data_IF_220306143742
#
_entry.id   IF_220306143742
#
_cell.length_a   1.000
_cell.length_b   1.000
_cell.length_c   1.000
_cell.angle_alpha   90.00
_cell.angle_beta   90.00
_cell.angle_gamma   90.00
#
_symmetry.space_group_name_H-M   'P 1'
#
loop_
_entity.id
_entity.type
_entity.pdbx_description
1 polymer ?
#
# COMPACT_ATOMS: atom_id res chain seq x y z
N UNK A 1 -2.04 25.22 -9.49
CA UNK A 1 -2.76 25.40 -10.27
C UNK A 1 -2.96 26.74 -11.07
N UNK A 2 -3.53 26.61 -12.33
CA UNK A 2 -3.58 28.17 -12.79
C UNK A 2 -5.37 28.15 -13.13
N UNK A 3 -5.70 29.12 -13.84
CA UNK A 3 -6.87 29.69 -13.99
C UNK A 3 -7.10 30.06 -15.13
N UNK A 4 -7.85 29.29 -16.32
CA UNK A 4 -7.46 29.10 -17.41
C UNK A 4 -9.28 29.93 -17.76
N UNK A 5 -9.36 30.65 -18.74
CA UNK A 5 -11.21 30.68 -19.17
C UNK A 5 -11.09 30.22 -19.85
N UNK A 6 -12.20 29.27 -20.04
CA UNK A 6 -12.76 28.55 -21.41
C UNK A 6 -13.90 28.56 -21.88
N UNK A 7 -14.54 29.03 -22.56
CA UNK A 7 -15.76 29.43 -23.34
C UNK A 7 -16.63 30.24 -22.04
N UNK A 8 -15.55 31.50 -21.75
CA UNK A 8 -16.29 32.58 -20.33
C UNK A 8 -16.42 31.90 -19.03
N UNK A 9 -15.72 30.50 -18.96
CA UNK A 9 -15.68 30.14 -17.68
C UNK A 9 -14.15 29.94 -17.05
N UNK A 10 -14.07 30.33 -15.85
CA UNK A 10 -12.85 30.16 -14.72
C UNK A 10 -12.25 28.98 -14.26
N UNK A 11 -11.32 28.09 -14.80
CA UNK A 11 -11.17 26.59 -14.96
C UNK A 11 -9.65 27.14 -13.97
N UNK A 12 -10.20 26.00 -13.08
CA UNK A 12 -8.60 25.91 -12.19
C UNK A 12 -7.91 24.62 -12.59
N UNK A 13 -6.97 24.81 -13.70
CA UNK A 13 -6.44 23.91 -14.27
C UNK A 13 -4.81 23.61 -13.99
N UNK A 14 -4.66 22.21 -13.75
CA UNK A 14 -3.01 22.06 -13.42
C UNK A 14 -1.90 21.54 -14.37
N UNK A 15 -1.59 22.48 -14.94
CA UNK A 15 -0.98 22.61 -16.53
C UNK A 15 0.56 21.62 -16.29
N UNK A 16 1.01 21.30 -15.30
CA UNK A 16 2.63 20.77 -15.18
C UNK A 16 1.82 19.43 -14.80
N UNK A 17 0.43 19.20 -14.52
CA UNK A 17 0.06 17.71 -14.37
C UNK A 17 0.27 17.26 -15.76
N UNK A 18 -0.50 18.35 -16.28
CA UNK A 18 -1.05 17.85 -17.89
C UNK A 18 0.23 17.36 -18.92
N UNK A 19 0.87 18.22 -18.81
CA UNK A 19 2.43 18.45 -19.86
C UNK A 19 2.98 17.23 -18.97
N UNK A 20 3.59 16.73 -17.77
CA UNK A 20 4.05 15.73 -17.15
C UNK A 20 3.90 14.30 -18.16
N UNK A 21 2.18 14.03 -18.43
CA UNK A 21 2.31 12.82 -18.90
C UNK A 21 2.85 12.11 -20.41
N UNK A 22 3.26 13.70 -21.40
CA UNK A 22 4.10 14.07 -22.42
C UNK A 22 5.47 13.84 -22.20
N UNK A 23 6.47 12.91 -23.61
CA UNK A 23 7.53 12.78 -23.14
C UNK A 23 8.08 14.00 -24.01
N UNK A 24 8.87 15.07 -23.53
CA UNK A 24 9.30 16.15 -23.66
C UNK A 24 10.87 16.13 -24.72
N UNK A 25 11.29 16.34 -25.48
CA UNK A 25 12.90 15.99 -26.06
C UNK A 25 13.68 17.22 -25.39
N UNK A 26 14.63 17.43 -24.19
CA UNK A 26 15.69 18.02 -24.17
C UNK A 26 14.81 19.71 -23.17
N UNK A 27 13.69 18.63 -22.81
CA UNK A 27 13.07 19.63 -21.28
C UNK A 27 13.89 20.02 -20.64
N UNK A 28 13.22 21.64 -19.85
CA UNK A 28 13.82 22.05 -18.81
C UNK A 28 12.48 22.86 -18.20
N UNK A 29 12.40 22.27 -16.93
CA UNK A 29 11.02 22.55 -15.83
C UNK A 29 11.83 23.73 -15.03
N UNK A 30 10.66 24.93 -15.00
CA UNK A 30 11.21 25.99 -13.56
C UNK A 30 9.66 25.84 -13.36
N UNK A 31 9.84 26.43 -12.19
CA UNK A 31 8.34 27.18 -11.25
C UNK A 31 7.34 27.64 -12.16
N UNK A 32 7.62 28.48 -12.83
CA UNK A 32 7.21 29.29 -13.93
C UNK A 32 7.04 29.21 -15.25
N UNK A 33 8.18 28.06 -15.90
CA UNK A 33 7.61 27.47 -17.08
C UNK A 33 7.71 26.36 -17.66
N UNK A 34 7.54 25.52 -18.41
CA UNK A 34 8.48 24.56 -19.07
C UNK A 34 9.26 24.73 -20.69
N UNK A 35 10.28 24.59 -20.83
CA UNK A 35 11.16 25.19 -22.36
C UNK A 35 11.82 23.43 -22.89
N UNK A 36 11.13 23.33 -23.97
CA UNK A 36 11.54 22.02 -24.77
C UNK A 36 11.85 22.15 -26.32
N UNK A 37 12.15 21.17 -26.72
CA UNK A 37 11.96 21.21 -28.15
C UNK A 37 10.39 21.09 -28.86
N UNK A 38 10.43 21.42 -29.82
CA UNK A 38 8.73 21.65 -30.37
C UNK A 38 7.95 20.43 -30.35
N UNK A 39 6.96 20.34 -30.15
CA UNK A 39 6.15 19.27 -30.52
C UNK A 39 5.79 19.18 -31.92
N UNK A 40 5.63 20.47 -32.24
CA UNK A 40 4.92 20.37 -33.73
C UNK A 40 5.85 20.20 -34.79
N UNK A 41 7.28 20.13 -34.37
CA UNK A 41 8.18 19.91 -35.60
C UNK A 41 9.23 18.94 -35.28
N UNK A 42 9.73 18.45 -35.86
CA UNK A 42 11.47 18.50 -35.82
C UNK A 42 12.34 19.43 -35.29
N UNK A 43 12.53 19.38 -34.06
CA UNK A 43 13.70 20.78 -33.53
C UNK A 43 14.88 20.00 -32.83
N UNK A 44 16.16 19.81 -32.74
CA UNK A 44 17.23 20.04 -32.42
C UNK A 44 17.81 20.34 -30.99
N UNK A 45 16.86 21.76 -31.15
CA UNK A 45 17.55 22.62 -30.05
C UNK A 45 15.97 23.35 -29.36
N UNK A 46 15.96 23.57 -28.22
CA UNK A 46 14.95 24.30 -27.27
C UNK A 46 14.43 25.33 -27.98
N UNK A 47 13.19 25.47 -28.61
CA UNK A 47 12.16 26.76 -29.19
C UNK A 47 11.07 26.54 -28.81
N UNK A 48 10.23 25.67 -28.28
CA UNK A 48 9.62 26.08 -27.59
C UNK A 48 9.00 26.43 -26.10
N UNK A 49 8.25 27.02 -25.88
CA UNK A 49 7.86 27.14 -24.16
C UNK A 49 6.48 27.28 -23.74
N UNK A 50 6.41 27.21 -22.25
CA UNK A 50 4.60 27.37 -22.21
C UNK A 50 5.03 27.91 -20.58
N UNK A 51 3.84 28.45 -20.29
CA UNK A 51 4.15 29.65 -18.78
C UNK A 51 2.93 28.11 -17.97
N UNK A 52 3.65 27.62 -17.07
CA UNK A 52 2.70 27.29 -15.54
C UNK A 52 1.99 28.02 -14.75
N UNK A 53 2.64 29.35 -14.98
CA UNK A 53 1.69 30.16 -13.84
C UNK A 53 1.38 31.82 -14.74
N UNK A 54 0.41 32.75 -14.27
CA UNK A 54 0.68 34.11 -14.60
C UNK A 54 1.54 34.88 -14.46
N UNK A 55 2.19 35.29 -15.58
CA UNK A 55 2.96 36.18 -15.64
C UNK A 55 2.42 38.01 -15.78
N UNK A 56 3.80 39.08 -15.34
CA UNK A 56 2.86 40.00 -16.05
C UNK A 56 2.88 40.20 -16.99
N UNK A 57 2.79 39.51 -18.47
CA UNK A 57 2.93 39.58 -19.77
C UNK A 57 2.59 38.63 -20.56
N UNK A 58 1.86 37.56 -20.06
CA UNK A 58 1.35 36.65 -20.20
C UNK A 58 0.43 35.34 -19.41
N UNK A 59 -0.29 35.00 -19.65
CA UNK A 59 -1.28 34.16 -19.06
C UNK A 59 -1.02 32.63 -18.80
N UNK A 60 -1.40 32.08 -17.75
CA UNK A 60 -0.52 30.33 -17.66
C UNK A 60 -1.37 29.73 -18.61
N UNK A 61 -0.54 28.81 -19.12
CA UNK A 61 -1.21 28.07 -20.44
C UNK A 61 -0.78 28.71 -21.56
N UNK A 62 -0.55 29.64 -21.59
CA UNK A 62 0.21 31.04 -22.85
C UNK A 62 1.21 30.16 -23.60
N UNK A 63 1.85 29.48 -24.52
CA UNK A 63 2.72 28.67 -25.48
C UNK A 63 3.04 29.45 -26.67
N UNK A 64 4.66 29.30 -27.00
CA UNK A 64 5.05 29.59 -27.87
C UNK A 64 6.22 29.15 -28.46
N UNK A 65 6.44 28.70 -29.78
CA UNK A 65 7.69 28.04 -30.64
C UNK A 65 8.14 29.53 -31.45
N UNK A 66 9.70 29.94 -30.82
CA UNK A 66 10.43 30.68 -31.64
C UNK A 66 11.11 30.50 -32.95
N UNK A 67 10.94 28.55 -33.59
CA UNK A 67 11.30 28.72 -34.69
C UNK A 67 9.82 28.19 -35.09
N UNK A 68 8.61 28.26 -34.97
CA UNK A 68 7.44 27.96 -35.72
C UNK A 68 7.35 29.13 -36.73
N UNK A 69 6.59 28.98 -37.93
CA UNK A 69 5.90 29.60 -38.94
C UNK A 69 4.27 29.40 -39.09
N UNK A 70 3.80 30.84 -39.11
CA UNK A 70 2.24 30.36 -39.07
C UNK A 70 1.33 30.31 -37.82
N UNK A 71 0.53 29.30 -37.51
CA UNK A 71 -0.55 28.98 -36.80
C UNK A 71 0.11 28.54 -36.10
N UNK A 72 1.67 27.94 -36.08
CA UNK A 72 2.06 26.94 -34.81
C UNK A 72 3.47 28.16 -34.20
N UNK A 73 2.79 29.25 -34.39
CA UNK A 73 4.21 30.25 -33.36
C UNK A 73 3.95 30.44 -31.83
N UNK A 74 2.59 30.54 -31.38
CA UNK A 74 1.54 30.94 -30.33
C UNK A 74 0.17 30.66 -30.27
N UNK A 75 0.20 29.58 -29.34
CA UNK A 75 -0.82 29.31 -29.40
C UNK A 75 -1.52 29.31 -27.43
N UNK A 76 -2.50 28.92 -27.12
CA UNK A 76 -3.18 28.52 -25.78
C UNK A 76 -2.99 27.05 -25.34
N UNK A 77 -3.40 27.04 -24.49
CA UNK A 77 -3.10 25.52 -24.01
C UNK A 77 -4.11 24.48 -24.07
N UNK A 78 -5.16 24.85 -24.74
CA UNK A 78 -6.06 24.03 -25.47
C UNK A 78 -5.66 22.91 -26.88
N UNK A 79 -5.11 24.00 -27.21
CA UNK A 79 -4.30 24.32 -28.67
C UNK A 79 -3.40 22.82 -28.95
N UNK A 80 -2.50 23.61 -27.47
CA UNK A 80 -1.43 22.32 -27.80
C UNK A 80 -2.32 21.01 -26.85
N UNK A 81 -2.77 20.76 -26.70
CA UNK A 81 -3.37 19.61 -25.36
C UNK A 81 -3.98 18.73 -26.75
N UNK A 82 -4.87 19.78 -27.73
CA UNK A 82 -5.57 19.20 -28.83
C UNK A 82 -4.42 18.29 -29.89
N UNK A 83 -3.32 18.55 -29.80
CA UNK A 83 -2.61 18.40 -30.79
C UNK A 83 -1.64 17.39 -29.87
N UNK A 84 -1.24 17.42 -28.76
CA UNK A 84 -0.55 16.25 -27.82
C UNK A 84 -1.60 15.03 -27.85
N UNK A 85 -2.89 15.10 -27.65
CA UNK A 85 -3.79 14.51 -27.86
C UNK A 85 -4.35 13.43 -29.15
N UNK A 86 -4.21 14.47 -30.02
CA UNK A 86 -4.61 13.66 -31.31
C UNK A 86 -6.04 14.12 -31.53
N UNK A 87 -6.71 15.31 -30.93
CA UNK A 87 -7.96 15.48 -30.75
C UNK A 87 -8.59 16.70 -30.92
N UNK A 88 -9.87 17.13 -30.82
CA UNK A 88 -10.62 18.41 -31.47
C UNK A 88 -10.19 19.40 -30.41
N UNK A 89 -10.10 20.63 -30.73
CA UNK A 89 -9.73 21.90 -29.42
C UNK A 89 -11.70 21.41 -28.55
N UNK A 90 -12.88 21.39 -29.57
CA UNK A 90 -13.58 21.35 -28.93
C UNK A 90 -14.26 19.86 -27.55
N UNK A 91 -13.32 18.75 -27.77
CA UNK A 91 -13.20 17.67 -27.28
C UNK A 91 -12.24 18.17 -25.80
N UNK A 92 -10.81 18.76 -26.07
CA UNK A 92 -9.97 19.51 -25.07
C UNK A 92 -11.02 19.93 -24.01
N UNK A 93 -12.04 20.91 -24.86
CA UNK A 93 -12.70 21.95 -23.97
C UNK A 93 -13.65 21.38 -22.86
N UNK A 94 -14.33 20.30 -23.60
CA UNK A 94 -15.16 19.22 -22.95
C UNK A 94 -14.85 18.73 -21.55
N UNK A 95 -13.38 18.08 -22.15
CA UNK A 95 -12.57 17.42 -21.01
C UNK A 95 -11.91 18.51 -19.91
N UNK A 96 -11.50 19.41 -20.12
CA UNK A 96 -11.41 20.17 -19.42
C UNK A 96 -12.15 20.82 -18.38
N UNK A 97 -13.38 21.21 -18.72
CA UNK A 97 -14.78 21.19 -18.25
C UNK A 97 -15.41 20.37 -17.69
N UNK A 98 -15.18 19.17 -17.95
CA UNK A 98 -15.56 17.71 -17.06
C UNK A 98 -14.36 17.05 -15.91
N UNK A 99 -13.16 17.20 -16.07
CA UNK A 99 -12.06 17.27 -15.50
C UNK A 99 -11.89 18.26 -14.51
N UNK A 100 -12.01 19.62 -14.37
CA UNK A 100 -11.46 20.34 -14.02
C UNK A 100 -12.66 21.68 -13.19
N UNK A 101 -13.67 21.70 -13.91
CA UNK A 101 -14.86 22.94 -13.71
C UNK A 101 -16.23 21.85 -12.35
N UNK A 102 -15.31 22.48 -11.56
CA UNK A 102 -16.48 21.72 -10.30
C UNK A 102 -17.21 23.37 -10.12
N UNK A 103 -18.51 23.27 -10.53
CA UNK A 103 -19.41 24.01 -9.76
C UNK A 103 -19.30 24.51 -7.84
N UNK A 104 -18.42 25.34 -8.24
CA UNK A 104 -18.57 25.71 -6.37
C UNK A 104 -19.46 27.27 -6.09
N UNK A 105 -20.60 27.17 -6.34
CA UNK A 105 -21.50 28.55 -5.81
C UNK A 105 -21.24 28.65 -3.95
N UNK A 106 -20.77 28.04 -2.96
CA UNK A 106 -20.37 28.57 -1.94
C UNK A 106 -21.36 28.01 -1.16
N UNK A 107 -22.51 27.56 -1.47
CA UNK A 107 -23.65 27.36 -0.03
C UNK A 107 -23.55 25.66 -0.22
N UNK A 108 -23.05 25.17 -1.05
CA UNK A 108 -23.52 23.52 -1.76
C UNK A 108 -22.89 22.43 -0.35
N UNK A 109 -22.84 21.59 0.22
CA UNK A 109 -21.99 20.97 1.26
C UNK A 109 -21.26 20.53 0.46
N UNK A 110 -19.69 19.97 0.99
CA UNK A 110 -18.91 19.22 -0.22
C UNK A 110 -19.75 17.80 -0.37
N UNK A 111 -19.72 17.46 -1.00
CA UNK A 111 -19.75 16.03 -1.75
C UNK A 111 -18.69 15.39 -2.44
N UNK A 112 -18.19 14.96 -1.72
CA UNK A 112 -16.89 14.30 -2.58
C UNK A 112 -17.96 13.50 -3.62
N UNK A 113 -17.16 13.68 -5.12
CA UNK A 113 -17.69 12.54 -5.78
C UNK A 113 -16.36 11.30 -6.47
N UNK A 114 -16.61 11.25 -5.19
CA UNK A 114 -15.92 9.19 -5.52
C UNK A 114 -15.85 8.38 -6.58
N UNK A 115 -16.87 9.34 -7.81
CA UNK A 115 -17.15 7.88 -9.38
C UNK A 115 -15.32 8.66 -9.62
N UNK A 116 -14.71 9.84 -9.96
CA UNK A 116 -13.58 9.75 -10.03
C UNK A 116 -11.96 9.42 -10.04
N UNK A 117 -12.63 8.65 -8.48
CA UNK A 117 -11.10 7.72 -8.32
C UNK A 117 -11.13 6.32 -9.27
N UNK A 118 -10.69 6.70 -10.34
CA UNK A 118 -10.19 5.49 -10.98
C UNK A 118 -8.73 5.23 -10.44
N UNK A 119 -9.05 4.44 -9.29
CA UNK A 119 -7.98 3.60 -8.67
C UNK A 119 -7.70 2.72 -9.99
N UNK A 120 -6.70 2.15 -10.55
CA UNK A 120 -5.80 1.22 -11.34
C UNK A 120 -6.42 -0.08 -10.50
N UNK A 121 -7.62 -0.52 -10.52
CA UNK A 121 -7.51 -2.21 -9.57
C UNK A 121 -7.61 -2.92 -11.04
N UNK A 122 -6.31 -3.46 -11.20
CA UNK A 122 -5.60 -4.48 -10.84
C UNK A 122 -6.43 -5.22 -9.84
N UNK A 123 -7.24 -6.17 -10.27
CA UNK A 123 -7.99 -6.66 -9.39
C UNK A 123 -6.89 -7.59 -8.46
N UNK A 124 -5.91 -7.25 -7.98
CA UNK A 124 -4.60 -8.46 -7.75
C UNK A 124 -4.97 -9.31 -6.63
N UNK A 125 -5.31 -10.50 -6.09
CA UNK A 125 -5.88 -11.34 -6.02
C UNK A 125 -5.39 -12.80 -6.47
N UNK A 126 -6.11 -13.98 -5.87
CA UNK A 126 -6.02 -15.33 -6.05
C UNK A 126 -7.40 -15.99 -5.94
N UNK A 127 -7.65 -16.70 -6.89
CA UNK A 127 -9.07 -17.33 -7.05
C UNK A 127 -8.92 -18.56 -5.76
N UNK A 128 -10.04 -18.19 -4.85
CA UNK A 128 -10.28 -19.07 -3.92
C UNK A 128 -10.24 -20.66 -4.53
N UNK A 129 -10.64 -21.03 -5.45
CA UNK A 129 -10.51 -22.44 -5.68
C UNK A 129 -8.97 -23.21 -5.50
N UNK A 130 -8.28 -22.31 -5.41
CA UNK A 130 -6.60 -22.65 -5.10
C UNK A 130 -6.79 -23.62 -3.86
N UNK A 131 -7.52 -23.08 -2.67
CA UNK A 131 -7.98 -23.71 -1.72
C UNK A 131 -8.97 -24.45 -0.93
N UNK A 132 -9.97 -24.82 -2.23
CA UNK A 132 -11.02 -25.21 -2.17
C UNK A 132 -10.74 -27.11 -2.04
N UNK A 133 -11.29 -27.31 -1.40
CA UNK A 133 -11.42 -29.22 -1.31
C UNK A 133 -9.63 -29.63 -0.91
N UNK A 134 -9.02 -28.84 -0.39
CA UNK A 134 -7.86 -28.98 -0.09
C UNK A 134 -7.96 -29.76 1.85
N UNK A 135 -7.13 -30.50 2.54
CA UNK A 135 -7.31 -30.96 3.99
C UNK A 135 -6.96 -29.46 4.57
N UNK A 136 -7.68 -29.12 5.73
CA UNK A 136 -8.20 -28.01 6.46
C UNK A 136 -6.62 -28.28 7.73
N UNK A 137 -6.55 -29.84 7.65
CA UNK A 137 -5.71 -30.78 9.10
C UNK A 137 -4.75 -30.84 8.36
N UNK A 138 -3.47 -30.41 8.73
CA UNK A 138 -2.05 -30.34 9.15
C UNK A 138 -1.38 -31.61 10.17
N UNK A 139 -0.89 -32.53 10.15
CA UNK A 139 -0.33 -33.20 11.14
C UNK A 139 1.00 -32.63 11.54
N UNK A 140 1.46 -31.96 10.70
CA UNK A 140 2.96 -30.95 10.75
C UNK A 140 2.65 -29.77 11.47
N UNK A 141 1.80 -28.57 11.21
CA UNK A 141 1.09 -27.69 12.00
C UNK A 141 0.22 -28.50 13.38
N UNK A 142 -0.05 -29.57 13.02
CA UNK A 142 -0.17 -29.91 14.87
C UNK A 142 1.37 -30.56 16.12
N UNK A 143 2.12 -31.05 15.07
CA UNK A 143 3.07 -31.06 15.66
C UNK A 143 4.30 -29.97 16.29
N UNK A 144 4.12 -28.66 15.16
CA UNK A 144 4.62 -27.44 15.69
C UNK A 144 4.04 -26.76 16.75
N UNK A 145 2.75 -27.14 17.41
CA UNK A 145 1.78 -26.91 18.79
C UNK A 145 0.64 -25.59 17.97
N UNK A 146 0.39 -26.16 16.36
CA UNK A 146 -0.98 -25.19 16.02
C UNK A 146 -2.09 -26.27 16.22
N UNK A 147 -2.98 -25.93 17.30
CA UNK A 147 -4.28 -26.55 17.25
C UNK A 147 -5.03 -26.98 15.69
N UNK A 148 -5.52 -28.17 15.62
CA UNK A 148 -6.63 -28.11 14.49
C UNK A 148 -8.04 -27.18 14.31
N UNK A 149 -8.40 -26.20 15.11
CA UNK A 149 -9.19 -25.27 15.61
C UNK A 149 -8.38 -24.09 15.12
N UNK A 150 -6.85 -23.88 15.41
CA UNK A 150 -6.23 -22.80 15.45
C UNK A 150 -6.08 -22.99 13.40
N UNK A 151 -5.64 -23.75 13.21
CA UNK A 151 -5.58 -24.15 11.75
C UNK A 151 -7.26 -23.93 10.68
N UNK A 152 -7.77 -24.42 11.41
CA UNK A 152 -9.13 -24.21 10.56
C UNK A 152 -9.77 -22.78 11.08
N UNK A 153 -9.35 -21.79 11.87
CA UNK A 153 -9.71 -20.62 12.13
C UNK A 153 -8.93 -19.44 11.62
N UNK A 154 -7.94 -19.88 10.81
CA UNK A 154 -6.77 -19.40 10.35
C UNK A 154 -6.43 -19.78 8.65
N UNK A 155 -8.04 -20.35 8.05
CA UNK A 155 -7.73 -21.31 6.94
C UNK A 155 -6.78 -21.61 6.19
N UNK A 156 -5.59 -22.35 7.20
CA UNK A 156 -4.87 -22.58 6.41
C UNK A 156 -4.83 -24.63 6.11
N UNK A 157 -4.33 -24.76 4.85
CA UNK A 157 -4.76 -26.00 3.92
C UNK A 157 -3.69 -26.37 3.75
N UNK A 158 -3.66 -28.00 3.43
CA UNK A 158 -2.95 -28.64 3.42
C UNK A 158 -2.96 -29.95 2.03
N UNK A 159 -2.01 -29.69 1.26
CA UNK A 159 -2.00 -30.34 0.02
C UNK A 159 -1.29 -31.90 0.52
N UNK A 160 -2.00 -33.12 1.07
CA UNK A 160 -1.30 -33.90 1.07
C UNK A 160 -0.33 -34.92 0.02
N UNK A 161 -1.08 -34.59 -1.31
CA UNK A 161 -0.52 -35.29 -2.56
C UNK A 161 1.49 -34.44 -2.58
N UNK A 162 1.46 -33.24 -2.19
CA UNK A 162 2.68 -32.51 -2.30
C UNK A 162 3.50 -32.07 -0.90
N UNK A 163 2.81 -32.73 -0.28
CA UNK A 163 3.67 -32.30 0.89
C UNK A 163 3.63 -30.93 1.56
N UNK A 164 2.50 -30.16 1.41
CA UNK A 164 2.56 -28.54 1.62
C UNK A 164 1.70 -28.20 2.05
N UNK A 165 1.68 -27.38 3.66
CA UNK A 165 1.30 -26.47 3.91
C UNK A 165 1.16 -25.00 3.35
N UNK A 166 -0.24 -24.60 3.33
CA UNK A 166 -0.40 -23.18 2.73
C UNK A 166 -0.88 -22.13 3.55
N UNK A 167 -0.55 -21.19 3.57
CA UNK A 167 -1.35 -20.11 4.33
C UNK A 167 -1.78 -19.11 3.73
N UNK A 168 -3.13 -19.24 3.10
CA UNK A 168 -3.32 -18.15 2.85
C UNK A 168 -3.46 -16.66 3.64
N UNK A 169 -3.39 -15.40 2.32
CA UNK A 169 -3.28 -14.03 3.18
C UNK A 169 -4.43 -13.80 2.67
N UNK A 170 -5.65 -13.56 3.33
CA UNK A 170 -6.90 -12.70 3.28
C UNK A 170 -6.77 -11.11 3.53
N UNK A 171 -7.98 -10.75 2.93
CA UNK A 171 -7.84 -9.17 3.26
C UNK A 171 -8.82 -9.38 3.70
N UNK A 172 -9.18 -8.17 4.36
CA UNK A 172 -10.65 -7.64 4.97
C UNK A 172 -11.75 -8.11 4.99
N UNK A 173 -12.18 -8.00 3.66
CA UNK A 173 -12.82 -9.10 2.81
C UNK A 173 -13.09 -10.65 2.97
N UNK A 174 -12.73 -11.05 2.72
CA UNK A 174 -12.24 -12.89 2.91
C UNK A 174 -11.70 -13.25 1.71
N UNK A 175 -11.36 -12.01 0.68
CA UNK A 175 -10.56 -12.97 -0.33
C UNK A 175 -9.32 -12.76 -0.53
N UNK A 176 -8.86 -14.09 -1.16
CA UNK A 176 -7.25 -14.09 -1.14
C UNK A 176 -6.23 -13.34 -2.04
N UNK A 177 -5.71 -12.86 -1.02
CA UNK A 177 -5.40 -11.59 -1.78
C UNK A 177 -3.45 -12.43 -2.61
N UNK A 178 -3.07 -13.35 -1.71
CA UNK A 178 -1.60 -13.95 -1.81
C UNK A 178 -1.26 -15.39 -1.52
N UNK A 179 -1.13 -16.71 -1.94
CA UNK A 179 -0.70 -18.14 -1.11
C UNK A 179 0.67 -18.27 -0.86
N UNK A 180 0.68 -18.26 0.37
CA UNK A 180 2.51 -18.49 0.55
C UNK A 180 2.45 -19.99 1.37
N UNK A 181 3.13 -21.49 0.09
CA UNK A 181 3.23 -22.50 0.16
C UNK A 181 4.91 -23.40 1.27
N UNK A 182 4.54 -23.62 1.58
CA UNK A 182 6.18 -24.62 2.56
C UNK A 182 5.91 -25.95 2.35
N UNK A 183 7.07 -26.35 2.29
CA UNK A 183 7.12 -28.05 2.29
C UNK A 183 7.27 -28.60 3.27
N UNK A 184 6.64 -29.45 3.96
CA UNK A 184 6.94 -30.44 4.84
C UNK A 184 8.28 -30.98 5.78
N UNK A 185 8.53 -31.27 4.22
CA UNK A 185 9.91 -31.83 4.36
C UNK A 185 11.42 -31.18 4.35
N UNK A 186 11.15 -30.01 4.18
CA UNK A 186 12.25 -28.72 3.92
C UNK A 186 11.97 -27.96 4.06
N UNK A 187 12.69 -26.63 4.53
CA UNK A 187 12.30 -24.74 4.53
C UNK A 187 12.21 -24.34 2.65
N UNK A 188 11.73 -25.09 2.24
CA UNK A 188 11.68 -24.47 1.33
C UNK A 188 10.32 -23.89 1.06
N UNK A 189 9.72 -22.57 0.71
CA UNK A 189 8.74 -21.69 0.71
C UNK A 189 8.44 -21.26 -1.49
N UNK A 190 7.29 -21.31 -1.07
CA UNK A 190 6.54 -20.87 -2.82
C UNK A 190 5.44 -20.01 -2.47
N UNK A 191 5.63 -19.16 -3.94
CA UNK A 191 4.11 -18.19 -3.54
C UNK A 191 3.29 -18.17 -4.88
N UNK A 192 2.34 -18.25 -4.69
CA UNK A 192 1.73 -18.33 -6.11
C UNK A 192 1.50 -17.48 -6.73
N UNK A 193 1.32 -17.63 -8.46
CA UNK A 193 1.89 -16.20 -8.95
C UNK A 193 0.56 -15.54 -8.94
N UNK A 194 0.36 -14.43 -9.22
CA UNK A 194 -0.37 -13.47 -9.85
C UNK A 194 -1.37 -13.15 -8.50
N UNK A 195 -1.01 -12.97 -7.32
CA UNK A 195 -1.36 -12.59 -5.88
C UNK A 195 -0.73 -11.02 -5.87
N UNK A 196 -1.47 -10.36 -4.93
CA UNK A 196 -0.90 -9.15 -4.22
C UNK A 196 0.12 -9.03 -3.69
N UNK A 197 1.76 -8.19 -3.81
CA UNK A 197 2.74 -8.50 -3.20
C UNK A 197 2.64 -8.45 -1.71
N UNK A 198 2.97 -9.74 -1.26
CA UNK A 198 3.49 -9.52 0.46
C UNK A 198 3.88 -8.78 1.10
N UNK A 199 4.92 -7.81 0.28
CA UNK A 199 5.20 -6.47 1.23
C UNK A 199 4.25 -5.88 1.73
N UNK A 200 2.83 -5.44 1.48
CA UNK A 200 2.01 -5.07 1.58
C UNK A 200 0.78 -5.53 2.64
N UNK A 201 1.26 -7.12 3.17
CA UNK A 201 -0.13 -7.86 3.52
C UNK A 201 0.48 -8.40 4.61
N UNK A 202 -0.42 -8.59 5.84
CA UNK A 202 -0.25 -9.25 7.02
C UNK A 202 -1.16 -10.46 7.36
N UNK A 203 -0.35 -11.53 7.61
CA UNK A 203 -1.06 -12.93 8.03
C UNK A 203 -2.29 -12.55 9.10
N UNK A 204 -3.16 -13.32 8.72
CA UNK A 204 -4.29 -12.58 10.22
C UNK A 204 -5.04 -11.68 10.30
N UNK A 205 -4.66 -10.93 9.27
CA UNK A 205 -5.47 -9.10 9.46
C UNK A 205 -6.91 -9.25 8.93
N UNK A 206 -7.67 -10.61 8.48
CA UNK A 206 -8.40 -10.75 8.09
C UNK A 206 -9.03 -11.00 9.30
N UNK A 207 -8.82 -11.69 10.17
CA UNK A 207 -9.28 -12.22 11.30
C UNK A 207 -9.70 -11.25 12.54
N UNK A 208 -8.66 -10.37 12.45
CA UNK A 208 -8.98 -8.63 13.31
C UNK A 208 -10.01 -8.15 12.72
N UNK A 209 -10.39 -7.98 11.47
CA UNK A 209 -11.79 -7.07 11.15
C UNK A 209 -13.07 -8.52 11.09
N UNK A 210 -12.68 -9.67 11.08
CA UNK A 210 -13.84 -10.30 11.36
C UNK A 210 -14.45 -10.36 12.53
N UNK A 211 -13.41 -10.40 13.25
CA UNK A 211 -13.99 -11.02 14.87
C UNK A 211 -13.49 -9.83 15.95
N UNK A 212 -13.29 -8.81 15.37
CA UNK A 212 -13.38 -6.95 16.21
C UNK A 212 -12.18 -7.00 17.48
N UNK A 213 -11.09 -7.76 16.81
CA UNK A 213 -9.39 -8.50 17.71
C UNK A 213 -8.93 -6.87 18.25
N UNK A 214 -8.98 -6.54 19.64
CA UNK A 214 -7.97 -5.03 19.93
C UNK A 214 -6.93 -5.72 20.25
N UNK A 215 -6.66 -6.77 21.02
CA UNK A 215 -5.38 -7.24 20.75
C UNK A 215 -4.85 -7.69 19.98
N UNK A 216 -3.20 -8.35 19.44
CA UNK A 216 -2.81 -8.87 18.70
C UNK A 216 -1.26 -9.27 19.17
N UNK A 217 -0.79 -10.69 19.62
CA UNK A 217 0.54 -10.49 19.40
C UNK A 217 1.04 -10.79 17.80
N UNK A 218 2.16 -10.24 17.62
CA UNK A 218 2.73 -9.69 16.15
C UNK A 218 4.35 -10.57 16.00
N UNK A 219 4.59 -11.44 15.25
CA UNK A 219 5.51 -12.32 14.88
C UNK A 219 6.39 -12.26 13.50
N UNK A 220 7.20 -12.68 13.13
CA UNK A 220 7.79 -12.73 12.15
C UNK A 220 7.06 -13.59 11.30
N UNK A 221 7.11 -14.98 11.32
CA UNK A 221 6.27 -16.04 10.89
C UNK A 221 4.69 -16.02 11.03
N UNK A 222 4.59 -16.56 10.12
CA UNK A 222 2.74 -17.05 10.09
C UNK A 222 2.51 -18.40 11.21
N UNK A 223 3.23 -19.24 11.35
CA UNK A 223 3.37 -20.20 12.24
C UNK A 223 3.49 -20.15 13.70
N UNK A 224 4.17 -19.00 14.32
CA UNK A 224 4.73 -18.78 15.39
C UNK A 224 3.40 -17.70 15.92
N UNK A 225 2.82 -16.88 14.89
CA UNK A 225 1.36 -15.96 14.89
C UNK A 225 0.37 -17.20 14.99
N UNK A 226 0.33 -18.44 14.37
CA UNK A 226 -0.89 -19.43 14.63
C UNK A 226 -0.48 -20.41 15.92
N UNK A 227 0.96 -20.50 16.05
CA UNK A 227 1.09 -21.17 17.86
C UNK A 227 0.79 -19.84 19.13
N UNK A 228 0.99 -18.72 19.15
CA UNK A 228 0.51 -17.77 19.53
C UNK A 228 -0.98 -17.55 19.76
N UNK A 229 -1.78 -17.80 18.92
CA UNK A 229 -3.08 -17.68 18.88
C UNK A 229 -4.05 -19.23 19.60
N UNK A 230 -3.01 -20.73 19.28
CA UNK A 230 -3.46 -21.62 19.76
C UNK A 230 -3.04 -21.91 21.40
N UNK A 231 -1.97 -21.25 21.89
CA UNK A 231 -1.67 -21.50 23.26
C UNK A 231 -2.80 -20.23 24.08
N UNK A 232 -2.87 -18.55 23.61
CA UNK A 232 -3.34 -18.32 24.35
C UNK A 232 -4.50 -17.55 24.04
N UNK A 233 -5.20 -17.72 22.78
CA UNK A 233 -6.64 -17.30 22.26
C UNK A 233 -6.07 -15.85 21.82
N UNK A 234 -5.03 -14.96 21.84
CA UNK A 234 -5.25 -13.65 21.30
C UNK A 234 -4.62 -13.70 19.98
N UNK A 235 -5.10 -12.92 18.98
CA UNK A 235 -4.58 -13.21 17.56
C UNK A 235 -3.35 -12.70 17.93
N UNK A 236 -2.65 -14.05 17.05
CA UNK A 236 -1.03 -14.19 15.85
C UNK A 236 -1.90 -13.39 14.73
N UNK A 237 -0.67 -11.98 14.48
CA UNK A 237 -0.42 -11.79 13.22
C UNK A 237 1.34 -11.89 13.08
N UNK A 238 1.36 -12.33 11.79
CA UNK A 238 2.59 -12.78 10.76
C UNK A 238 3.28 -11.51 9.78
N UNK A 239 4.38 -11.13 10.14
CA UNK A 239 4.30 -10.03 9.10
C UNK A 239 4.99 -11.01 7.98
N UNK A 240 5.60 -11.80 7.97
CA UNK A 240 5.56 -13.65 6.54
C UNK A 240 6.98 -12.61 5.90
N UNK A 241 7.81 -11.70 6.24
CA UNK A 241 8.77 -10.86 5.81
C UNK A 241 9.89 -10.39 6.49
N UNK A 242 11.02 -10.68 6.34
CA UNK A 242 12.12 -10.09 7.02
C UNK A 242 11.87 -8.85 7.90
N UNK A 243 11.05 -7.70 7.60
CA UNK A 243 11.22 -6.22 7.58
C UNK A 243 9.42 -6.11 7.39
N UNK A 244 8.78 -4.97 8.33
CA UNK A 244 7.90 -4.09 8.58
C UNK A 244 8.03 -3.32 7.40
N UNK A 245 6.91 -2.91 6.57
CA UNK A 245 6.99 -2.01 5.49
C UNK A 245 6.04 -0.97 5.78
N UNK A 246 5.75 0.10 5.37
CA UNK A 246 4.52 1.40 5.65
C UNK A 246 3.53 0.87 4.87
N UNK A 247 3.20 0.01 4.29
CA UNK A 247 2.37 -0.62 3.76
C UNK A 247 2.01 -1.74 4.45
N UNK A 248 2.78 -2.21 5.36
CA UNK A 248 2.06 -3.43 6.03
C UNK A 248 1.32 -2.54 7.54
N UNK A 249 2.26 -1.54 7.86
CA UNK A 249 1.73 -0.79 8.86
C UNK A 249 0.64 0.15 8.69
N UNK A 250 0.33 0.31 7.55
CA UNK A 250 -1.09 0.94 7.28
C UNK A 250 -2.00 0.14 7.26
N UNK A 251 -1.73 -1.65 6.82
CA UNK A 251 -3.02 -2.54 6.96
C UNK A 251 -2.99 -2.54 8.64
N UNK A 252 -2.34 -2.86 9.34
CA UNK A 252 -2.09 -2.61 10.66
C UNK A 252 -3.16 -1.10 11.62
N UNK A 253 -2.75 -0.31 11.22
CA UNK A 253 -3.48 0.93 11.78
C UNK A 253 -4.60 0.71 11.19
N UNK A 254 -5.39 0.50 10.21
CA UNK A 254 -6.46 -0.01 9.39
C UNK A 254 -7.15 -0.48 10.64
N UNK A 255 -6.65 -1.41 10.71
CA UNK A 255 -7.32 -2.75 11.43
C UNK A 255 -8.00 -2.09 13.00
N UNK A 256 -8.91 -3.07 13.58
CA UNK A 256 -9.59 -2.62 15.25
C UNK A 256 -8.33 -3.14 16.28
N UNK A 257 -7.33 -3.16 16.06
CA UNK A 257 -6.03 -3.14 16.87
C UNK A 257 -5.33 -2.33 17.50
N UNK A 258 -5.77 -2.28 18.75
CA UNK A 258 -5.15 -0.95 19.61
C UNK A 258 -3.99 -1.46 20.55
N UNK A 259 -4.07 -3.16 20.92
CA UNK A 259 -2.64 -3.29 21.26
C UNK A 259 -1.74 -4.46 20.93
N UNK A 260 -1.04 -4.21 20.68
CA UNK A 260 0.50 -4.91 19.97
C UNK A 260 1.30 -5.40 20.84
N UNK A 261 1.37 -6.97 21.07
CA UNK A 261 2.45 -7.69 21.60
C UNK A 261 3.59 -8.12 21.11
N UNK A 262 4.61 -8.10 21.14
CA UNK A 262 5.33 -7.92 19.98
C UNK A 262 6.22 -9.31 20.49
N UNK A 263 6.33 -10.49 19.94
CA UNK A 263 7.02 -11.36 20.10
C UNK A 263 7.58 -11.60 18.60
N UNK A 264 9.22 -11.11 18.86
CA UNK A 264 10.13 -11.25 17.55
C UNK A 264 11.31 -12.17 17.80
N UNK A 265 12.03 -13.05 17.14
CA UNK A 265 12.69 -13.94 16.91
C UNK A 265 13.80 -13.19 18.19
N UNK A 266 14.59 -14.26 18.87
CA UNK A 266 15.71 -13.82 19.65
C UNK A 266 17.10 -13.47 18.89
N UNK A 267 17.24 -13.00 17.96
CA UNK A 267 17.89 -12.68 17.08
C UNK A 267 18.81 -11.21 15.97
N UNK A 268 19.04 -11.16 15.36
CA UNK A 268 19.18 -9.70 15.07
C UNK A 268 18.59 -8.96 13.96
N UNK A 269 17.40 -10.32 13.42
CA UNK A 269 16.59 -9.64 12.24
C UNK A 269 15.24 -9.34 13.05
N UNK A 270 14.93 -10.02 14.89
CA UNK A 270 14.01 -9.63 15.31
C UNK A 270 14.22 -8.79 15.88
N UNK A 271 15.14 -8.55 16.65
CA UNK A 271 15.51 -7.03 17.43
C UNK A 271 15.42 -5.68 16.43
N UNK A 272 15.85 -6.13 14.84
CA UNK A 272 15.03 -4.88 13.46
C UNK A 272 13.73 -4.59 13.34
N UNK A 273 13.46 -6.22 13.45
CA UNK A 273 11.44 -5.86 13.27
C UNK A 273 10.94 -5.22 14.62
N UNK A 274 11.73 -5.50 15.47
CA UNK A 274 11.14 -5.08 17.20
C UNK A 274 10.96 -3.31 16.82
N UNK A 275 12.32 -3.19 16.58
CA UNK A 275 12.56 -1.68 16.60
C UNK A 275 11.29 -0.43 15.30
N UNK A 276 11.16 -1.66 14.21
CA UNK A 276 10.48 -1.01 12.83
C UNK A 276 9.03 -0.98 13.84
N UNK A 277 8.60 -1.77 14.39
CA UNK A 277 7.38 -1.89 15.45
C UNK A 277 6.96 -0.71 16.30
N UNK A 278 8.31 -0.76 16.91
CA UNK A 278 8.16 0.62 17.82
C UNK A 278 8.35 1.79 17.27
N UNK A 279 9.46 2.13 16.35
CA UNK A 279 8.75 3.39 15.27
C UNK A 279 7.91 3.21 14.88
N UNK A 280 7.26 2.59 14.36
CA UNK A 280 5.86 2.97 13.20
C UNK A 280 4.90 3.27 14.12
N UNK A 281 4.18 2.27 15.51
CA UNK A 281 3.00 2.34 15.94
C UNK A 281 3.87 3.29 17.39
N UNK A 282 4.36 3.95 17.75
CA UNK A 282 4.78 4.68 18.83
C UNK A 282 3.90 5.45 18.60
N UNK A 283 3.03 5.67 20.34
CA UNK A 283 2.07 6.74 20.27
C UNK A 283 0.89 6.73 19.38
N UNK A 284 0.42 5.81 18.38
CA UNK A 284 -0.95 5.32 17.97
C UNK A 284 -1.18 3.72 18.65
N UNK A 285 -0.60 3.08 18.66
CA UNK A 285 -1.08 1.95 19.42
C UNK A 285 -0.54 1.38 20.47
N UNK A 286 -0.83 0.51 21.63
CA UNK A 286 0.02 0.51 22.97
C UNK A 286 0.77 -0.53 22.64
N UNK A 287 1.73 -0.48 22.47
CA UNK A 287 3.42 -1.55 22.48
C UNK A 287 3.37 -2.17 23.35
N UNK A 288 3.66 -3.73 23.75
CA UNK A 288 4.38 -4.54 24.87
C UNK A 288 5.08 -5.61 24.38
N UNK A 289 6.26 -5.64 25.06
CA UNK A 289 7.01 -6.66 24.62
C UNK A 289 7.22 -8.03 25.34
N UNK A 290 7.37 -8.64 25.18
CA UNK A 290 7.78 -10.34 26.26
C UNK A 290 9.36 -10.48 26.24
N UNK A 291 9.84 -11.00 26.86
CA UNK A 291 10.75 -11.47 27.40
C UNK A 291 10.96 -13.35 27.00
N UNK A 292 11.80 -14.17 26.24
CA UNK A 292 12.08 -15.17 26.25
C UNK A 292 12.39 -16.20 26.58
N UNK A 293 12.47 -16.59 27.07
CA UNK A 293 13.08 -17.85 28.14
C UNK A 293 14.75 -18.77 27.65
N UNK A 294 15.50 -18.26 28.35
CA UNK A 294 16.97 -19.22 27.85
C UNK A 294 16.84 -20.04 27.23
N UNK A 295 17.76 -20.00 25.87
CA UNK A 295 17.49 -21.15 24.63
C UNK A 295 15.87 -21.61 23.74
N UNK A 296 15.16 -20.34 24.04
CA UNK A 296 14.08 -20.03 22.60
C UNK A 296 14.46 -19.41 21.60
N UNK A 297 14.36 -19.46 20.71
CA UNK A 297 14.67 -18.78 19.80
C UNK A 297 13.63 -17.81 19.04
N UNK A 298 12.60 -19.01 18.97
CA UNK A 298 11.25 -18.41 18.17
C UNK A 298 10.36 -18.57 19.48
N UNK A 299 8.73 -18.34 19.08
CA UNK A 299 7.55 -18.21 19.83
C UNK A 299 7.41 -20.00 19.63
N UNK A 300 7.55 -20.73 18.79
CA UNK A 300 7.58 -21.81 18.75
C UNK A 300 8.04 -22.90 19.57
N UNK A 301 9.47 -22.45 20.00
CA UNK A 301 10.63 -22.74 20.87
C UNK A 301 9.74 -22.90 22.25
N UNK A 302 8.88 -21.91 22.72
CA UNK A 302 8.55 -21.73 24.18
C UNK A 302 7.31 -23.21 24.22
N UNK A 303 7.53 -23.53 25.44
CA UNK A 303 6.44 -23.76 25.97
C UNK A 303 4.96 -23.50 26.11
N UNK A 304 4.20 -24.23 26.24
CA UNK A 304 2.98 -23.14 26.24
C UNK A 304 2.50 -22.55 27.83
N UNK A 305 3.05 -23.27 28.79
CA UNK A 305 3.24 -22.64 30.09
C UNK A 305 3.80 -21.10 29.98
N UNK A 306 5.07 -20.92 29.44
CA UNK A 306 6.43 -20.53 29.46
C UNK A 306 5.54 -18.96 28.27
N UNK A 307 4.57 -19.67 27.25
CA UNK A 307 4.16 -18.62 26.92
C UNK A 307 2.74 -17.63 27.47
N UNK A 308 2.36 -18.63 27.87
CA UNK A 308 1.26 -17.83 28.65
C UNK A 308 1.90 -16.83 29.90
N UNK A 309 2.87 -17.23 30.40
CA UNK A 309 3.59 -16.44 31.67
C UNK A 309 4.03 -15.19 31.17
N UNK A 310 4.88 -15.52 29.68
CA UNK A 310 5.95 -14.42 29.12
C UNK A 310 4.04 -13.40 28.58
N UNK A 311 3.07 -13.36 28.52
CA UNK A 311 2.09 -13.04 28.36
C UNK A 311 1.35 -12.05 29.37
N UNK A 312 1.38 -12.62 30.21
CA UNK A 312 1.15 -12.17 31.57
C UNK A 312 1.89 -11.16 32.16
N UNK A 313 3.92 -11.08 32.16
CA UNK A 313 4.38 -11.08 32.35
C UNK A 313 4.93 -9.31 30.93
N UNK A 314 4.34 -9.57 30.16
CA UNK A 314 4.82 -8.54 29.42
C UNK A 314 4.98 -7.06 29.76
N UNK A 315 5.91 -6.42 29.33
CA UNK A 315 6.65 -5.03 29.72
C UNK A 315 5.70 -4.17 28.38
N UNK A 316 4.90 -3.22 29.04
CA UNK A 316 4.68 -1.95 28.33
C UNK A 316 5.90 -1.27 27.69
N UNK A 317 6.27 -0.63 26.28
CA UNK A 317 6.80 -0.05 25.72
C UNK A 317 6.54 1.25 25.71
N UNK A 318 7.16 2.12 26.19
CA UNK A 318 7.29 3.15 26.77
C UNK A 318 7.51 4.56 25.66
N UNK A 319 6.83 4.80 24.89
CA UNK A 319 6.99 5.69 24.01
C UNK A 319 8.22 6.44 23.96
N UNK A 320 9.03 6.37 23.26
CA UNK A 320 10.22 7.82 22.95
C UNK A 320 10.32 9.22 23.17
N UNK A 321 8.63 9.31 23.75
CA UNK A 321 8.56 10.98 22.93
C UNK A 321 8.86 11.86 24.79
N UNK A 322 9.32 11.38 25.57
CA UNK A 322 9.54 12.17 26.97
C UNK A 322 11.11 11.92 27.07
N UNK A 323 11.91 11.72 26.76
CA UNK A 323 13.23 11.73 26.14
C UNK A 323 13.91 13.10 25.42
N UNK A 324 13.08 14.35 25.99
CA UNK A 324 13.97 15.35 25.89
C UNK A 324 14.54 16.08 27.06
N UNK A 325 15.91 15.84 27.00
CA UNK A 325 17.26 16.58 27.93
C UNK A 325 17.44 17.35 27.43
#
# INVERSE_FOLDING_TARGET
MAIISIRGRDVDVDIEKELDEYSWSRAKWSADRLIACSPFRYDSSPSFYIYLQDTATAFAGSWGDSGGGGEHQKGHFTQLLAFLRDCSEEEVVDYLLEEYASDWDGETKLEIDLTRLKMKEEVRGLPMELIEGLAVKSEYLYGRGVSYATQEYYTTVYDEVKNLVMFPYLTPNGRLAALKKRRTDSKMFFYEGGGVPMRELVFGIDLAHRDNHKIAIITEAEIDAMYGHSVTGILGLGVGTSSLTKEKASVIRRSPIEELIIASDNDKAGEKLRKQIEECFSGEIRLYSIEFPDGCKDLNDMTPQQLTEAIVNKKALVPALFNVA
#
